data_IF_811285802671
#
_entry.id   IF_811285802671
#
_cell.length_a   1.000
_cell.length_b   1.000
_cell.length_c   1.000
_cell.angle_alpha   90.00
_cell.angle_beta   90.00
_cell.angle_gamma   90.00
#
_symmetry.space_group_name_H-M   'P 1'
#
loop_
_entity.id
_entity.type
_entity.pdbx_description
1 polymer ?
#
# COMPACT_ATOMS: atom_id res chain seq x y z
N UNK A 1 -2.80 14.81 18.20
CA UNK A 1 -1.75 14.23 16.73
C UNK A 1 -2.69 12.99 16.11
N UNK A 2 -3.10 13.23 14.91
CA UNK A 2 -3.62 12.17 14.40
C UNK A 2 -2.84 10.98 13.98
N UNK A 3 -3.65 9.59 14.49
CA UNK A 3 -2.66 8.38 14.63
C UNK A 3 -3.49 7.36 13.46
N UNK A 4 -2.55 6.24 13.44
CA UNK A 4 -3.35 5.27 12.10
C UNK A 4 -4.11 4.67 12.74
N UNK A 5 -4.11 4.60 14.40
CA UNK A 5 -5.16 3.69 15.15
C UNK A 5 -6.34 4.19 14.86
N UNK A 6 -6.40 5.65 15.22
CA UNK A 6 -7.62 6.45 14.81
C UNK A 6 -8.27 6.69 13.59
N UNK A 7 -7.26 6.73 12.42
CA UNK A 7 -7.80 6.58 10.87
C UNK A 7 -8.13 4.95 10.69
N UNK A 8 -7.66 3.77 11.59
CA UNK A 8 -8.33 2.81 11.15
C UNK A 8 -9.76 2.63 11.60
N UNK A 9 -9.90 2.91 12.81
CA UNK A 9 -11.30 2.93 13.48
C UNK A 9 -11.98 3.74 13.02
N UNK A 10 -11.76 4.55 12.27
CA UNK A 10 -12.86 5.41 11.27
C UNK A 10 -13.14 4.43 10.38
N UNK A 11 -15.19 4.74 10.30
CA UNK A 11 -15.75 3.71 9.26
C UNK A 11 -15.76 4.32 8.31
N UNK A 12 -15.56 5.35 8.01
CA UNK A 12 -15.42 5.57 6.11
C UNK A 12 -14.01 5.35 5.95
N UNK A 13 -13.15 5.07 6.19
CA UNK A 13 -11.98 4.36 5.90
C UNK A 13 -12.11 3.07 5.39
N UNK A 14 -12.52 2.19 6.47
CA UNK A 14 -12.73 0.73 6.17
C UNK A 14 -13.35 0.92 5.47
N UNK A 15 -14.52 1.23 5.12
CA UNK A 15 -15.86 1.66 4.20
C UNK A 15 -15.42 2.03 2.35
N UNK A 16 -14.43 2.83 2.53
CA UNK A 16 -13.58 3.27 1.38
C UNK A 16 -12.73 1.97 0.48
N UNK A 17 -12.20 1.66 1.63
CA UNK A 17 -11.14 0.11 1.20
C UNK A 17 -12.12 -0.90 0.81
N UNK A 18 -12.84 -1.20 1.27
CA UNK A 18 -13.91 -2.69 1.46
C UNK A 18 -14.72 -2.60 0.11
N UNK A 19 -14.96 -1.39 -0.43
CA UNK A 19 -15.73 -1.26 -1.58
C UNK A 19 -14.86 -0.88 -2.87
N UNK A 20 -13.48 -0.01 -2.75
CA UNK A 20 -12.74 -0.17 -3.44
C UNK A 20 -12.51 -1.59 -4.39
N UNK A 21 -12.25 -2.31 -2.96
CA UNK A 21 -11.63 -4.15 -2.69
C UNK A 21 -12.65 -4.28 -3.75
N UNK A 22 -14.16 -4.76 -3.61
CA UNK A 22 -14.85 -5.28 -4.26
C UNK A 22 -14.97 -4.70 -5.67
N UNK A 23 -14.90 -3.28 -6.30
CA UNK A 23 -14.69 -2.70 -7.60
C UNK A 23 -13.40 -3.75 -8.64
N UNK A 24 -12.28 -3.56 -7.29
CA UNK A 24 -11.37 -4.68 -7.85
C UNK A 24 -11.86 -5.87 -8.51
N UNK A 25 -12.59 -6.80 -7.60
CA UNK A 25 -12.45 -7.85 -7.51
C UNK A 25 -13.65 -7.54 -8.79
N UNK A 26 -14.54 -7.26 -9.41
CA UNK A 26 -15.50 -7.28 -10.17
C UNK A 26 -14.63 -7.39 -11.85
N UNK A 27 -13.52 -6.36 -11.29
CA UNK A 27 -12.64 -6.09 -12.65
C UNK A 27 -11.64 -7.17 -12.94
N UNK A 28 -11.83 -7.68 -12.02
CA UNK A 28 -10.76 -9.16 -11.98
C UNK A 28 -9.12 -8.85 -11.48
N UNK A 29 -9.03 -7.86 -10.32
CA UNK A 29 -7.94 -7.48 -10.01
C UNK A 29 -7.86 -8.60 -9.33
N UNK A 30 -6.41 -8.63 -8.53
CA UNK A 30 -6.33 -9.07 -7.22
C UNK A 30 -6.42 -8.56 -5.96
N UNK A 31 -6.63 -8.87 -4.65
CA UNK A 31 -7.11 -8.49 -3.47
C UNK A 31 -6.00 -6.80 -3.14
N UNK A 32 -6.97 -5.91 -2.67
CA UNK A 32 -6.08 -4.80 -2.00
C UNK A 32 -7.52 -4.37 -1.01
N UNK A 33 -7.70 -5.13 -0.49
CA UNK A 33 -8.79 -5.08 0.34
C UNK A 33 -7.98 -4.77 2.29
N UNK A 34 -8.72 -4.94 3.09
CA UNK A 34 -7.81 -4.73 4.86
C UNK A 34 -6.85 -5.63 4.86
N UNK A 35 -6.31 -7.00 4.20
CA UNK A 35 -5.72 -7.57 4.56
C UNK A 35 -4.25 -6.65 3.60
N UNK A 36 -4.50 -6.47 2.76
CA UNK A 36 -3.09 -5.81 1.46
C UNK A 36 -2.82 -4.12 2.42
N UNK A 37 -3.58 -3.36 2.66
CA UNK A 37 -3.55 -2.32 3.31
C UNK A 37 -3.05 -2.16 4.45
N UNK A 38 -3.61 -3.17 5.37
CA UNK A 38 -3.16 -3.19 6.69
C UNK A 38 -1.50 -3.76 6.30
N UNK A 39 -1.05 -4.52 5.48
CA UNK A 39 0.00 -5.04 5.47
C UNK A 39 1.62 -3.82 4.78
N UNK A 40 0.80 -3.42 3.89
CA UNK A 40 1.49 -1.99 3.27
C UNK A 40 1.95 -1.00 4.46
N UNK A 41 0.83 -0.74 5.15
CA UNK A 41 1.00 0.06 6.65
C UNK A 41 1.83 -0.15 7.21
N UNK A 42 1.61 -1.01 7.50
CA UNK A 42 2.76 -1.93 8.43
C UNK A 42 4.44 -2.15 8.31
N UNK A 43 4.41 -2.44 6.62
CA UNK A 43 5.71 -2.48 5.79
C UNK A 43 6.32 -1.36 6.50
N UNK A 44 5.48 0.05 5.30
CA UNK A 44 5.80 1.48 5.09
C UNK A 44 6.52 2.13 7.14
N UNK A 45 5.90 1.90 7.65
CA UNK A 45 6.32 1.93 8.71
C UNK A 45 7.66 1.24 9.34
N UNK A 46 7.83 0.16 9.31
CA UNK A 46 8.73 -0.24 9.42
C UNK A 46 10.22 -0.29 8.97
N UNK A 47 9.65 0.22 8.02
CA UNK A 47 11.13 0.57 6.88
C UNK A 47 11.84 1.54 7.27
N UNK A 48 10.93 2.83 7.92
CA UNK A 48 11.37 3.96 8.52
C UNK A 48 11.82 3.89 9.98
N UNK A 49 11.20 3.49 10.56
CA UNK A 49 12.02 3.45 12.19
C UNK A 49 13.16 2.50 11.67
N UNK A 50 13.41 0.91 11.00
CA UNK A 50 14.42 0.30 11.14
C UNK A 50 15.75 1.16 10.70
N UNK A 51 15.30 2.37 9.88
CA UNK A 51 16.18 2.98 8.94
C UNK A 51 16.31 4.28 9.89
N UNK A 52 15.98 4.05 11.20
CA UNK A 52 16.54 5.28 12.49
C UNK A 52 15.49 6.72 12.09
N UNK A 53 14.54 6.39 11.02
CA UNK A 53 13.54 7.75 11.04
C UNK A 53 12.97 8.37 12.40
N UNK A 54 12.45 9.31 12.71
CA UNK A 54 11.64 9.64 14.04
C UNK A 54 10.03 9.11 13.94
N UNK A 55 9.51 8.42 15.00
CA UNK A 55 8.75 7.46 14.91
C UNK A 55 7.09 7.95 14.15
N UNK A 56 7.48 9.61 14.76
CA UNK A 56 6.10 10.61 13.16
C UNK A 56 6.49 10.24 12.00
N UNK A 57 7.23 10.05 11.20
CA UNK A 57 7.64 9.37 9.83
C UNK A 57 6.97 8.33 9.77
N UNK A 58 7.58 7.39 10.48
CA UNK A 58 6.66 5.86 10.55
C UNK A 58 5.51 6.10 10.45
N UNK A 59 4.78 6.78 11.46
CA UNK A 59 3.49 6.69 11.72
C UNK A 59 2.51 7.69 10.23
N UNK A 60 3.18 8.95 9.71
CA UNK A 60 2.67 9.12 8.55
C UNK A 60 3.03 8.16 7.54
N UNK A 61 4.02 7.17 6.88
CA UNK A 61 4.08 6.07 6.09
C UNK A 61 3.15 5.59 6.01
N UNK A 62 3.22 4.71 7.65
CA UNK A 62 1.55 3.80 7.91
C UNK A 62 0.62 4.10 7.26
N UNK A 63 0.25 5.55 7.71
CA UNK A 63 -1.05 6.22 7.14
C UNK A 63 -1.36 5.97 5.68
N UNK A 64 -0.24 6.81 5.33
CA UNK A 64 0.20 6.30 3.89
C UNK A 64 0.08 5.25 3.28
N UNK A 65 0.07 4.57 3.38
CA UNK A 65 -0.18 2.78 3.08
C UNK A 65 -0.90 2.22 3.68
N UNK A 66 -2.22 2.79 4.66
CA UNK A 66 -3.07 2.43 4.64
C UNK A 66 -4.28 2.85 3.96
N UNK A 67 -4.11 4.38 3.44
CA UNK A 67 -5.09 5.02 2.88
C UNK A 67 -4.42 4.78 0.80
N UNK A 68 -3.05 4.88 0.56
CA UNK A 68 -2.94 4.93 -0.74
C UNK A 68 -3.72 4.27 -1.80
N UNK A 69 -4.69 3.36 -2.08
CA UNK A 69 -5.71 2.81 -2.58
C UNK A 69 -7.35 2.77 -2.54
N UNK A 70 -7.19 4.05 -1.79
CA UNK A 70 -8.91 4.32 -1.68
C UNK A 70 -9.42 5.09 -2.72
N UNK A 71 -8.25 5.64 -3.79
CA UNK A 71 -8.95 6.19 -5.01
C UNK A 71 -9.74 4.79 -5.93
N UNK A 72 -9.45 3.85 -5.95
CA UNK A 72 -9.31 2.27 -6.79
C UNK A 72 -11.48 2.62 -6.22
N UNK A 73 -11.58 3.10 -5.45
CA UNK A 73 -13.11 3.15 -4.71
C UNK A 73 -13.92 4.17 -6.68
N UNK A 74 -13.13 4.76 -6.83
CA UNK A 74 -13.59 5.69 -8.16
C UNK A 74 -12.90 4.82 -10.12
N UNK A 75 -11.99 4.82 -9.90
CA UNK A 75 -11.57 3.84 -11.02
C UNK A 75 -10.05 3.29 -10.20
N UNK A 76 -9.71 1.90 -11.54
CA UNK A 76 -8.11 1.65 -11.00
C UNK A 76 -6.93 3.18 -12.21
N UNK A 77 -7.73 3.32 -13.05
CA UNK A 77 -6.56 3.85 -13.59
C UNK A 77 -6.75 5.72 -13.20
N UNK A 78 -5.29 5.65 -13.06
CA UNK A 78 -5.23 7.28 -12.28
C UNK A 78 -5.51 7.10 -10.31
N UNK A 79 -5.80 6.12 -10.31
CA UNK A 79 -6.29 5.47 -8.83
C UNK A 79 -5.21 6.70 -7.58
N UNK A 80 -4.10 6.56 -7.61
CA UNK A 80 -2.62 7.31 -7.21
C UNK A 80 -3.28 8.64 -7.03
N UNK A 81 -3.82 9.31 -7.89
CA UNK A 81 -4.23 10.73 -8.00
C UNK A 81 -5.74 11.26 -7.01
N UNK A 82 -6.48 10.17 -7.76
CA UNK A 82 -8.04 10.27 -7.02
C UNK A 82 -7.48 9.92 -5.63
N UNK A 83 -6.54 9.27 -5.50
CA UNK A 83 -7.16 8.64 -3.42
C UNK A 83 -6.13 9.96 -3.03
N UNK A 84 -5.18 10.40 -3.30
CA UNK A 84 -4.53 11.63 -3.26
C UNK A 84 -5.27 12.83 -2.59
N UNK A 85 -6.03 13.40 -3.78
CA UNK A 85 -7.38 13.99 -3.19
C UNK A 85 -8.13 14.18 -2.38
N UNK A 86 -8.95 12.71 -2.54
CA UNK A 86 -9.63 12.46 -1.17
C UNK A 86 -8.58 12.09 0.20
N UNK A 87 -7.52 11.76 0.33
CA UNK A 87 -6.87 11.55 1.39
C UNK A 87 -6.88 13.15 1.90
N UNK A 88 -5.95 13.85 1.44
CA UNK A 88 -6.63 15.32 1.29
C UNK A 88 -7.32 15.98 2.36
N UNK A 89 -8.45 16.30 1.04
CA UNK A 89 -9.75 16.06 1.94
C UNK A 89 -9.86 15.48 3.60
N UNK A 90 -9.88 14.50 3.54
CA UNK A 90 -10.24 13.48 4.39
C UNK A 90 -9.60 13.95 5.65
N UNK A 91 -8.33 13.97 5.49
CA UNK A 91 -7.00 14.51 6.34
C UNK A 91 -7.33 15.43 7.42
N UNK A 92 -7.61 16.84 6.38
CA UNK A 92 -7.70 17.64 6.58
C UNK A 92 -8.98 18.20 7.67
N UNK A 93 -10.04 17.55 6.95
CA UNK A 93 -11.23 17.95 7.91
C UNK A 93 -11.05 16.99 9.25
N UNK A 94 -10.27 16.10 9.57
CA UNK A 94 -9.91 14.71 10.66
C UNK A 94 -8.52 15.87 11.48
N UNK A 95 -8.70 17.54 10.98
CA UNK A 95 -7.68 18.19 12.01
C UNK A 95 -6.10 17.92 11.88
N UNK A 96 -6.13 16.99 11.18
CA UNK A 96 -4.48 17.24 10.86
C UNK A 96 -3.53 17.93 10.27
N UNK A 97 -2.21 18.34 10.49
CA UNK A 97 -1.38 19.30 10.51
C UNK A 97 -1.61 19.30 9.40
N UNK A 98 -1.68 20.40 8.02
CA UNK A 98 -0.97 20.82 6.63
C UNK A 98 0.08 20.19 6.15
N UNK A 99 0.74 20.00 6.67
CA UNK A 99 2.41 19.79 6.29
C UNK A 99 2.48 18.20 6.42
N UNK A 100 2.23 17.33 7.36
CA UNK A 100 1.65 16.22 7.65
C UNK A 100 0.73 15.51 6.42
N UNK A 101 -0.37 16.17 6.16
CA UNK A 101 -1.12 15.69 5.38
C UNK A 101 -1.12 16.07 3.78
N UNK A 102 -0.15 16.82 3.57
CA UNK A 102 0.63 17.34 2.30
C UNK A 102 1.70 16.65 2.15
N UNK A 103 2.31 15.58 2.69
CA UNK A 103 2.98 14.78 2.90
C UNK A 103 2.77 13.33 2.35
N UNK A 104 1.87 12.92 2.83
CA UNK A 104 1.39 11.34 2.87
C UNK A 104 0.26 11.73 1.22
N UNK A 105 -0.02 13.02 1.34
CA UNK A 105 -0.86 13.03 -0.04
C UNK A 105 0.40 12.94 -1.16
N UNK A 106 1.41 13.60 -0.95
CA UNK A 106 2.65 13.40 -1.93
C UNK A 106 3.15 11.64 -1.92
N UNK A 107 3.08 11.17 -1.11
CA UNK A 107 3.36 9.60 -1.25
C UNK A 107 2.03 9.05 -1.83
N UNK A 108 0.90 9.01 -1.35
CA UNK A 108 -0.27 8.37 -2.35
C UNK A 108 -0.32 8.74 -3.91
N UNK A 109 -0.03 10.29 -4.03
CA UNK A 109 0.08 10.79 -5.29
C UNK A 109 1.19 10.14 -6.10
N UNK A 110 2.64 10.09 -5.53
CA UNK A 110 3.02 9.05 -6.32
C UNK A 110 3.67 7.87 -5.73
N UNK A 111 3.15 6.81 -5.70
CA UNK A 111 3.10 5.20 -5.44
C UNK A 111 2.63 4.36 -6.76
N UNK A 112 2.67 4.58 -7.39
CA UNK A 112 2.02 4.28 -8.81
C UNK A 112 3.26 4.04 -10.17
N UNK A 113 3.63 2.77 -10.41
CA UNK A 113 4.55 2.43 -11.45
C UNK A 113 4.55 3.32 -12.60
N UNK A 114 3.45 3.65 -13.07
CA UNK A 114 3.54 4.77 -14.58
C UNK A 114 4.06 5.90 -14.86
N UNK A 115 3.81 6.54 -13.48
CA UNK A 115 3.89 8.12 -13.40
C UNK A 115 4.19 8.78 -12.02
N UNK A 116 4.60 7.40 -10.89
CA UNK A 116 5.14 8.36 -9.37
C UNK A 116 6.68 8.05 -9.49
N UNK A 117 7.04 8.49 -8.13
CA UNK A 117 8.24 8.92 -7.80
C UNK A 117 8.21 9.41 -6.67
N UNK A 118 9.85 8.54 -5.79
CA UNK A 118 10.26 8.39 -4.52
C UNK A 118 10.42 9.95 -4.07
N UNK A 119 9.71 10.49 -4.44
CA UNK A 119 9.35 12.70 -3.90
C UNK A 119 9.70 12.59 -2.31
N UNK A 120 9.52 11.66 -1.42
CA UNK A 120 10.54 12.24 -0.24
C UNK A 120 10.33 10.38 0.51
N UNK A 121 11.02 10.47 1.87
CA UNK A 121 11.03 9.03 2.65
C UNK A 121 10.03 8.65 2.76
N UNK A 122 8.57 9.25 3.13
CA UNK A 122 7.62 8.64 3.22
C UNK A 122 6.99 7.88 1.75
N UNK A 123 7.00 8.17 0.65
CA UNK A 123 6.63 7.96 -0.84
C UNK A 123 8.04 6.72 -1.02
N UNK A 124 8.72 6.84 -0.48
CA UNK A 124 9.92 5.86 -1.13
C UNK A 124 9.80 4.56 0.34
N UNK A 125 8.95 4.61 1.19
CA UNK A 125 8.66 3.50 2.08
C UNK A 125 7.71 3.26 1.68
N UNK A 126 6.63 3.66 1.35
CA UNK A 126 4.98 3.21 0.59
C UNK A 126 5.22 2.23 -0.32
N UNK A 127 5.79 3.11 -1.28
CA UNK A 127 6.38 2.28 -2.91
C UNK A 127 7.12 0.28 -2.60
N UNK A 128 7.79 0.75 -1.39
CA UNK A 128 8.84 -0.31 -1.26
C UNK A 128 8.01 -1.20 -0.52
N UNK A 129 6.65 -0.69 0.32
CA UNK A 129 5.89 -1.47 1.14
C UNK A 129 5.06 -1.95 0.30
N UNK A 130 4.33 -1.10 -0.76
CA UNK A 130 2.64 -1.50 -1.69
C UNK A 130 3.69 -3.00 -2.59
N UNK A 131 5.08 -2.59 -3.66
CA UNK A 131 5.17 -3.32 -4.34
C UNK A 131 6.21 -4.78 -3.89
N UNK A 132 5.94 -4.83 -2.29
CA UNK A 132 6.62 -5.84 -1.73
C UNK A 132 5.35 -6.74 -1.71
N UNK A 133 4.34 -6.28 -1.47
CA UNK A 133 3.36 -7.45 -1.40
C UNK A 133 2.75 -8.67 -2.15
N UNK A 134 4.06 -8.53 -3.09
CA UNK A 134 3.37 -10.23 -3.77
C UNK A 134 3.43 -11.80 -3.15
N UNK A 135 2.25 -11.93 -2.89
CA UNK A 135 2.36 -13.59 -2.48
C UNK A 135 0.58 -14.23 -2.65
N UNK A 136 0.11 -15.29 -2.64
CA UNK A 136 -0.52 -16.24 -3.29
C UNK A 136 -2.20 -15.64 -2.42
N UNK A 137 -1.81 -15.18 -1.19
CA UNK A 137 -3.01 -14.41 -0.56
C UNK A 137 -3.81 -13.13 -1.44
N UNK A 138 -2.76 -12.48 -2.16
CA UNK A 138 -3.24 -11.70 -3.32
C UNK A 138 -4.46 -12.10 -4.29
N UNK A 139 -3.96 -13.29 -4.51
CA UNK A 139 -4.30 -14.17 -6.02
C UNK A 139 -5.89 -14.20 -5.58
N UNK A 140 -6.86 -14.18 -6.02
CA UNK A 140 -8.13 -14.29 -6.23
C UNK A 140 -8.69 -15.12 -6.65
N UNK A 141 -8.31 -15.94 -7.96
CA UNK A 141 -8.03 -16.81 -8.86
C UNK A 141 -7.76 -18.08 -8.65
N UNK A 142 -7.74 -19.29 -8.44
CA UNK A 142 -7.01 -20.62 -7.57
C UNK A 142 -7.00 -20.86 -8.83
N UNK A 143 -8.13 -20.81 -9.89
CA UNK A 143 -7.93 -22.15 -11.25
C UNK A 143 -6.98 -21.80 -11.90
N UNK A 144 -5.88 -22.39 -11.50
CA UNK A 144 -4.20 -22.62 -12.42
C UNK A 144 -4.62 -22.88 -14.37
N UNK A 145 -5.79 -22.86 -14.51
CA UNK A 145 -5.91 -22.46 -16.09
C UNK A 145 -6.79 -21.38 -16.48
N UNK A 146 -6.95 -20.56 -15.47
CA UNK A 146 -7.77 -19.09 -15.67
C UNK A 146 -6.37 -18.21 -14.96
N UNK A 147 -5.73 -18.30 -14.70
CA UNK A 147 -5.02 -17.37 -14.38
C UNK A 147 -4.45 -16.49 -15.21
N UNK A 148 -4.82 -14.83 -15.06
CA UNK A 148 -3.68 -13.68 -15.89
C UNK A 148 -2.42 -13.64 -15.41
N UNK A 149 -1.73 -12.88 -15.64
CA UNK A 149 -0.35 -12.48 -15.50
C UNK A 149 -0.02 -12.10 -13.89
N UNK A 150 -0.85 -11.43 -13.68
CA UNK A 150 -0.93 -11.30 -11.72
C UNK A 150 -1.17 -11.96 -11.11
N UNK A 151 -2.40 -12.69 -11.81
CA UNK A 151 -2.86 -13.84 -10.51
C UNK A 151 -1.87 -14.91 -10.74
N UNK A 152 -0.80 -15.04 -11.66
CA UNK A 152 0.20 -16.24 -12.08
C UNK A 152 1.17 -16.25 -10.92
N UNK A 153 1.78 -14.68 -11.13
CA UNK A 153 2.77 -13.86 -10.44
C UNK A 153 2.70 -14.23 -8.96
N UNK A 154 1.41 -13.65 -8.39
CA UNK A 154 0.92 -13.67 -7.01
C UNK A 154 0.76 -15.18 -6.62
N UNK A 155 -0.22 -16.01 -7.11
CA UNK A 155 0.05 -17.39 -6.99
C UNK A 155 0.87 -18.40 -6.75
N UNK A 156 2.28 -17.80 -7.71
CA UNK A 156 3.56 -18.65 -7.22
C UNK A 156 4.81 -18.17 -6.14
N UNK A 157 3.84 -17.08 -5.65
CA UNK A 157 4.29 -16.58 -4.64
C UNK A 157 4.48 -17.12 -3.34
N UNK A 158 4.64 -17.97 -2.89
CA UNK A 158 4.14 -18.29 -1.21
C UNK A 158 5.19 -17.83 -0.68
N UNK A 159 6.06 -16.91 -0.48
CA UNK A 159 6.62 -16.23 0.62
C UNK A 159 6.83 -14.77 0.00
N UNK A 160 6.94 -13.69 0.88
CA UNK A 160 7.57 -12.32 0.24
C UNK A 160 8.09 -12.04 1.63
N UNK A 161 8.89 -11.83 1.75
CA UNK A 161 9.51 -10.81 2.60
C UNK A 161 10.42 -9.70 2.40
N UNK A 162 9.89 -8.06 2.88
CA UNK A 162 10.99 -6.80 2.64
C UNK A 162 12.02 -6.70 4.37
N UNK A 163 13.53 -7.11 3.82
CA UNK A 163 14.33 -7.18 4.70
C UNK A 163 15.26 -6.00 4.43
N UNK A 164 15.24 -5.15 5.65
CA UNK A 164 15.81 -3.53 6.01
C UNK A 164 16.98 -3.94 6.73
N UNK A 165 18.00 -3.93 6.28
CA UNK A 165 19.71 -3.99 7.42
C UNK A 165 20.03 -2.49 7.06
N UNK A 166 19.83 -1.55 7.77
CA UNK A 166 19.87 -0.23 8.22
C UNK A 166 21.89 -0.03 8.19
N UNK A 167 22.91 -0.96 8.57
CA UNK A 167 23.97 -1.45 9.16
C UNK A 167 24.88 -0.90 7.35
N UNK A 168 24.16 -2.11 6.62
CA UNK A 168 24.68 -2.52 5.75
C UNK A 168 23.93 -1.29 4.18
N UNK A 169 23.01 -0.88 4.29
CA UNK A 169 21.95 0.78 3.36
C UNK A 169 21.51 -0.21 2.54
N UNK A 170 21.03 -1.64 2.67
CA UNK A 170 20.32 -2.95 1.95
C UNK A 170 18.91 -3.15 2.83
N UNK A 171 18.28 -2.46 1.04
CA UNK A 171 16.90 -3.35 1.19
C UNK A 171 16.51 -4.36 0.58
N UNK A 172 16.00 -5.69 0.84
CA UNK A 172 16.01 -6.94 0.05
C UNK A 172 14.68 -7.37 0.42
N UNK A 173 14.85 -7.59 -1.46
CA UNK A 173 12.82 -8.45 -1.23
C UNK A 173 13.31 -9.87 -1.70
N UNK A 174 12.77 -10.87 -0.17
CA UNK A 174 13.13 -12.30 -0.40
C UNK A 174 11.72 -12.95 -0.98
N UNK A 175 12.06 -13.69 -1.83
CA UNK A 175 10.53 -14.13 -2.35
C UNK A 175 11.20 -15.84 -2.53
N UNK A 176 10.19 -16.54 -2.49
CA UNK A 176 10.34 -18.00 -2.46
C UNK A 176 8.86 -18.24 -3.26
N UNK A 177 9.67 -18.71 -4.68
CA UNK A 177 8.35 -19.12 -5.84
C UNK A 177 8.07 -20.42 -6.20
N UNK A 178 6.97 -21.22 -5.91
CA UNK A 178 6.71 -22.44 -6.62
C UNK A 178 6.53 -22.31 -8.10
N UNK A 179 7.77 -23.05 -8.60
CA UNK A 179 8.65 -23.35 -9.88
C UNK A 179 7.56 -23.84 -10.49
N UNK A 180 6.44 -24.88 -10.01
CA UNK A 180 5.84 -25.68 -10.82
C UNK A 180 4.70 -25.16 -11.25
N UNK A 181 3.84 -23.77 -11.06
CA UNK A 181 2.97 -23.09 -11.35
C UNK A 181 2.86 -22.29 -12.80
N UNK A 182 4.88 -22.12 -12.81
CA UNK A 182 5.49 -21.33 -14.28
C UNK A 182 5.60 -22.12 -15.19
#
# INVERSE_FOLDING_TARGET
MITLEEIKNDPLTSALIQTADQHLKAMGYTEHGLRHTNLVSNIAQNILIRLDFPERQGELAAIAGYLHDIGNIANRKDHGRTGAIMALNYLLKKGMDPYEAASIVGAIGNHEEEYGEAVNHIAAALILADKSDVHRSRARNTNIATLNIHDRVNYAAIHSFLNVDSKKKTITLELKIDTTIC
#
